data_IF_121621966530
#
_entry.id   IF_121621966530
#
_cell.length_a   1.000
_cell.length_b   1.000
_cell.length_c   1.000
_cell.angle_alpha   90.00
_cell.angle_beta   90.00
_cell.angle_gamma   90.00
#
_symmetry.space_group_name_H-M   'P 1'
#
loop_
_entity.id
_entity.type
_entity.pdbx_description
1 polymer ?
#
# COMPACT_ATOMS: atom_id res chain seq x y z
N UNK A 1 -5.26 25.16 -19.41
CA UNK A 1 -4.74 24.49 -20.00
C UNK A 1 -4.52 23.21 -19.21
N UNK A 2 -5.79 22.36 -18.99
CA UNK A 2 -5.92 21.23 -20.23
C UNK A 2 -5.48 20.09 -20.14
N UNK A 3 -6.07 19.18 -19.09
CA UNK A 3 -5.78 17.88 -19.48
C UNK A 3 -6.82 16.91 -18.29
N UNK A 4 -8.42 17.67 -19.00
CA UNK A 4 -9.17 16.13 -17.93
C UNK A 4 -9.87 15.65 -19.04
N UNK A 5 -9.01 14.33 -18.75
CA UNK A 5 -9.17 12.77 -19.74
C UNK A 5 -10.48 13.00 -20.08
N UNK A 6 -10.70 12.37 -21.07
CA UNK A 6 -12.28 12.34 -21.87
C UNK A 6 -12.86 10.87 -20.82
N UNK A 7 -14.07 11.26 -19.94
CA UNK A 7 -14.99 10.36 -19.61
C UNK A 7 -16.07 10.02 -20.10
N UNK A 8 -15.61 9.42 -21.95
CA UNK A 8 -16.19 9.13 -22.40
C UNK A 8 -16.54 7.29 -22.32
N UNK A 9 -17.52 7.09 -20.91
CA UNK A 9 -18.28 5.62 -21.23
C UNK A 9 -18.91 4.98 -22.37
N UNK A 10 -18.24 3.93 -22.62
CA UNK A 10 -18.52 3.70 -24.07
C UNK A 10 -19.89 3.12 -23.74
N UNK A 11 -20.70 2.74 -24.60
CA UNK A 11 -22.35 2.97 -24.20
C UNK A 11 -22.23 1.09 -24.63
N UNK A 12 -23.33 0.27 -24.12
CA UNK A 12 -23.26 -0.95 -23.54
C UNK A 12 -22.21 -2.11 -23.01
N UNK A 13 -22.45 -2.11 -21.95
CA UNK A 13 -22.87 -4.24 -21.47
C UNK A 13 -21.40 -4.49 -21.21
N UNK A 14 -20.03 -3.56 -21.05
CA UNK A 14 -18.55 -4.06 -21.38
C UNK A 14 -17.60 -4.02 -20.26
N UNK A 15 -17.43 -4.17 -19.43
CA UNK A 15 -16.71 -3.55 -18.15
C UNK A 15 -15.45 -4.12 -18.49
N UNK A 16 -14.24 -3.12 -18.71
CA UNK A 16 -13.12 -3.19 -19.21
C UNK A 16 -12.51 -3.18 -17.73
N UNK A 17 -11.66 -4.79 -17.56
CA UNK A 17 -10.67 -4.68 -16.57
C UNK A 17 -9.22 -4.61 -17.05
N UNK A 18 -8.62 -4.01 -16.41
CA UNK A 18 -7.30 -3.12 -16.76
C UNK A 18 -6.16 -3.91 -15.20
N UNK A 19 -5.56 -4.50 -15.64
CA UNK A 19 -4.54 -5.05 -14.81
C UNK A 19 -2.86 -4.66 -14.81
N UNK A 20 -2.14 -4.49 -13.41
CA UNK A 20 -0.44 -4.39 -13.91
C UNK A 20 -0.16 -5.67 -12.64
N UNK A 21 1.28 -5.99 -13.39
CA UNK A 21 2.30 -6.58 -12.61
C UNK A 21 3.12 -6.25 -11.98
N UNK A 22 3.59 -5.84 -10.55
CA UNK A 22 4.67 -5.53 -9.84
C UNK A 22 5.44 -6.57 -9.29
N UNK A 23 6.89 -6.38 -9.24
CA UNK A 23 7.88 -7.12 -8.47
C UNK A 23 7.50 -6.56 -7.12
N UNK A 24 8.30 -7.61 -6.11
CA UNK A 24 8.54 -6.87 -4.63
C UNK A 24 9.16 -5.87 -4.53
N UNK A 25 10.15 -5.40 -5.53
CA UNK A 25 10.89 -4.08 -5.19
C UNK A 25 10.06 -2.70 -5.39
N UNK A 26 9.17 -2.63 -5.76
CA UNK A 26 8.15 -1.78 -6.53
C UNK A 26 7.79 -0.59 -5.26
N UNK A 27 7.59 -1.22 -4.11
CA UNK A 27 6.45 -1.01 -3.42
C UNK A 27 7.24 0.15 -2.69
N UNK A 28 8.48 0.63 -2.47
CA UNK A 28 9.78 1.60 -1.68
C UNK A 28 9.52 2.51 -3.26
N UNK A 29 8.94 2.55 -4.15
CA UNK A 29 9.50 3.82 -5.28
C UNK A 29 8.55 4.12 -5.21
N UNK A 30 7.38 4.59 -4.52
CA UNK A 30 6.42 5.72 -4.30
C UNK A 30 5.24 6.03 -5.65
N UNK A 31 5.04 4.57 -6.22
CA UNK A 31 4.08 4.65 -7.06
C UNK A 31 2.63 4.85 -6.59
N UNK A 32 1.81 5.56 -7.73
CA UNK A 32 0.36 5.65 -7.09
C UNK A 32 -0.46 4.59 -7.34
N UNK A 33 -1.12 4.11 -7.09
CA UNK A 33 -2.04 3.06 -7.11
C UNK A 33 -4.10 3.18 -7.07
N UNK A 34 -3.62 4.28 -7.18
CA UNK A 34 -5.31 5.00 -6.19
C UNK A 34 -6.13 4.38 -7.53
N UNK A 35 -5.96 4.17 -8.40
CA UNK A 35 -6.84 2.84 -9.25
C UNK A 35 -7.07 1.69 -8.99
N UNK A 36 -6.51 1.29 -8.05
CA UNK A 36 -6.57 -0.52 -8.20
C UNK A 36 -7.92 -0.93 -6.89
N UNK A 37 -8.83 -1.29 -7.27
CA UNK A 37 -9.64 -1.73 -6.39
C UNK A 37 -9.24 -3.55 -6.00
N UNK A 38 -8.82 -4.29 -6.62
CA UNK A 38 -7.99 -5.55 -6.25
C UNK A 38 -6.97 -5.45 -6.15
N UNK A 39 -5.87 -6.21 -4.74
CA UNK A 39 -4.80 -6.20 -5.05
C UNK A 39 -4.65 -7.81 -4.93
N UNK A 40 -4.36 -8.14 -5.49
CA UNK A 40 -3.44 -10.00 -5.53
C UNK A 40 -1.93 -10.20 -5.21
N UNK A 41 -1.78 -10.73 -3.46
CA UNK A 41 -0.25 -10.90 -2.68
C UNK A 41 -0.31 -12.14 -3.29
N UNK A 42 0.81 -12.27 -4.00
CA UNK A 42 1.04 -13.83 -5.04
C UNK A 42 1.96 -14.54 -4.00
N UNK A 43 2.92 -13.81 -3.30
CA UNK A 43 3.91 -15.06 -2.59
C UNK A 43 4.05 -13.77 -0.81
N UNK A 44 3.63 -14.97 -0.24
CA UNK A 44 3.91 -14.80 1.54
C UNK A 44 5.35 -13.94 1.55
N UNK A 45 5.32 -12.92 2.15
CA UNK A 45 6.56 -12.45 2.98
C UNK A 45 6.88 -11.97 4.45
N UNK A 46 7.83 -12.10 4.71
CA UNK A 46 7.95 -12.10 5.76
C UNK A 46 8.36 -10.24 6.49
N UNK A 47 8.26 -9.67 5.74
CA UNK A 47 8.28 -8.13 6.53
C UNK A 47 6.79 -7.41 5.94
N UNK A 48 6.09 -7.87 7.40
CA UNK A 48 4.68 -7.11 7.32
C UNK A 48 4.57 -5.69 6.80
N UNK A 49 5.62 -4.32 7.17
CA UNK A 49 5.55 -3.22 6.87
C UNK A 49 5.56 -2.89 5.24
N UNK A 50 6.21 -3.58 4.44
CA UNK A 50 6.82 -3.87 3.37
C UNK A 50 4.92 -3.84 2.57
N UNK A 51 4.46 -5.01 3.02
CA UNK A 51 3.10 -5.37 2.42
C UNK A 51 2.32 -4.47 2.62
N UNK A 52 2.57 -3.60 3.71
CA UNK A 52 1.41 -2.82 4.59
C UNK A 52 1.45 -1.56 3.50
N UNK A 53 2.53 -1.55 3.15
CA UNK A 53 2.77 -0.06 2.35
C UNK A 53 2.88 0.06 0.79
N UNK A 54 2.56 -1.33 0.85
CA UNK A 54 1.86 -1.57 -0.96
C UNK A 54 0.57 -1.42 -1.18
N UNK A 55 -0.12 -2.49 -0.11
CA UNK A 55 -1.54 -2.12 -0.36
C UNK A 55 -1.78 -0.59 0.65
N UNK A 56 -0.97 -0.03 1.02
CA UNK A 56 -1.31 1.83 1.54
C UNK A 56 -1.21 2.21 0.01
N UNK A 57 -0.55 2.04 -1.29
CA UNK A 57 -0.46 2.69 -2.25
C UNK A 57 -1.70 2.61 -3.47
N UNK A 58 -2.84 1.65 -3.30
CA UNK A 58 -3.69 1.09 -3.46
C UNK A 58 -4.90 1.89 -2.53
N UNK A 59 -5.19 1.55 -1.30
CA UNK A 59 -5.85 2.25 -0.22
C UNK A 59 -5.01 3.36 0.32
N UNK A 60 -5.62 4.55 -0.97
CA UNK A 60 -4.69 5.99 -0.31
C UNK A 60 -5.87 7.23 -0.62
N UNK A 61 -5.96 7.76 0.19
CA UNK A 61 -6.60 9.56 -0.34
C UNK A 61 -6.68 9.62 -1.71
N UNK A 62 -8.36 9.68 -2.28
CA UNK A 62 -8.28 9.45 -3.60
C UNK A 62 -9.16 7.98 -3.76
N UNK A 63 -9.27 7.38 -3.41
CA UNK A 63 -9.92 5.99 -4.01
C UNK A 63 -11.51 6.44 -3.74
N UNK A 64 -12.17 5.90 -4.63
CA UNK A 64 -13.57 6.03 -4.62
C UNK A 64 -14.22 4.50 -4.18
N UNK A 65 -13.36 3.62 -4.22
CA UNK A 65 -14.28 2.28 -3.80
C UNK A 65 -13.52 1.38 -3.36
N UNK A 66 -14.14 0.50 -2.69
CA UNK A 66 -13.10 -0.55 -1.22
C UNK A 66 -12.70 -0.80 -2.58
N UNK A 67 -11.38 -1.17 -1.49
CA UNK A 67 -9.89 -2.47 -1.66
C UNK A 67 -10.11 -3.54 -1.20
N UNK A 68 -10.49 -4.55 -2.26
CA UNK A 68 -10.24 -5.57 -1.74
C UNK A 68 -8.61 -6.49 -1.55
N UNK A 69 -7.97 -6.76 -0.61
CA UNK A 69 -6.71 -7.56 -0.82
C UNK A 69 -6.92 -8.77 -0.65
N UNK A 70 -6.32 -9.83 -1.40
CA UNK A 70 -6.80 -11.36 -1.68
C UNK A 70 -4.89 -11.67 -1.30
N UNK A 71 -4.46 -12.35 -0.91
CA UNK A 71 -3.68 -13.24 -0.39
C UNK A 71 -3.97 -14.46 -0.65
N UNK A 72 -2.77 -15.05 -1.46
CA UNK A 72 -2.89 -16.69 -2.46
C UNK A 72 -1.46 -17.62 -1.20
N UNK A 73 -2.12 -18.03 -0.78
CA UNK A 73 -1.54 -19.38 -0.07
C UNK A 73 -1.34 -20.38 -0.41
N UNK A 74 -0.50 -21.88 0.02
CA UNK A 74 -0.83 -22.78 -0.47
C UNK A 74 -1.02 -23.56 1.01
N UNK A 75 -1.83 -24.50 0.77
CA UNK A 75 -2.68 -25.28 1.70
C UNK A 75 -1.45 -26.32 1.90
N UNK A 76 -1.63 -26.48 3.49
CA UNK A 76 -0.10 -27.42 3.73
C UNK A 76 1.29 -27.01 3.31
N UNK A 77 1.43 -25.64 3.18
CA UNK A 77 3.18 -25.49 2.26
C UNK A 77 3.45 -25.20 4.20
N UNK A 78 4.91 -25.58 4.27
CA UNK A 78 5.67 -24.95 5.02
C UNK A 78 5.78 -23.37 5.28
N UNK A 79 6.49 -23.43 3.51
CA UNK A 79 7.20 -21.53 3.44
C UNK A 79 6.15 -20.74 3.36
N UNK A 80 5.10 -20.86 3.72
CA UNK A 80 3.67 -19.89 4.03
C UNK A 80 3.23 -19.73 5.15
N UNK A 81 3.20 -20.97 5.92
CA UNK A 81 3.10 -20.87 7.37
C UNK A 81 3.98 -20.38 8.24
N UNK A 82 5.31 -20.72 7.67
CA UNK A 82 6.61 -19.88 8.84
C UNK A 82 6.47 -18.56 8.39
N UNK A 83 6.61 -17.90 7.13
CA UNK A 83 6.66 -16.66 6.79
C UNK A 83 5.07 -15.84 7.28
N UNK A 84 4.12 -16.50 7.40
CA UNK A 84 3.17 -15.71 8.49
C UNK A 84 3.27 -16.12 10.06
N UNK A 85 3.82 -17.28 10.55
CA UNK A 85 4.53 -16.70 11.51
C UNK A 85 5.13 -15.89 12.29
N UNK A 86 6.45 -15.45 11.39
CA UNK A 86 7.57 -15.20 11.48
C UNK A 86 6.92 -12.94 11.34
N UNK A 87 5.65 -12.98 10.67
CA UNK A 87 5.39 -11.88 10.12
C UNK A 87 4.76 -11.39 11.30
N UNK A 88 3.53 -12.10 11.70
CA UNK A 88 3.06 -11.89 13.19
C UNK A 88 3.83 -11.60 14.35
N UNK A 89 4.72 -12.64 14.45
CA UNK A 89 5.67 -12.07 15.63
C UNK A 89 6.37 -11.19 15.36
N UNK A 90 7.00 -10.35 14.52
CA UNK A 90 8.17 -9.24 14.36
C UNK A 90 6.55 -7.77 14.36
N UNK A 91 5.16 -8.16 14.04
CA UNK A 91 4.10 -7.22 13.78
C UNK A 91 4.26 -6.63 15.50
N UNK A 92 3.73 -8.32 16.31
CA UNK A 92 3.68 -8.10 17.85
C UNK A 92 4.53 -6.99 18.66
N UNK A 93 5.91 -7.01 18.18
CA UNK A 93 7.36 -6.72 19.06
C UNK A 93 7.12 -5.46 18.59
N UNK A 94 7.30 -5.57 16.93
CA UNK A 94 7.29 -3.85 16.41
C UNK A 94 6.21 -3.23 17.21
N UNK A 95 4.56 -3.49 17.47
CA UNK A 95 3.84 -2.87 18.06
C UNK A 95 3.99 -2.25 19.25
N UNK A 96 4.43 -3.65 20.58
CA UNK A 96 4.94 -2.82 21.75
C UNK A 96 5.63 -2.25 21.88
N UNK A 97 6.75 -2.04 20.97
CA UNK A 97 7.88 -1.15 20.72
C UNK A 97 7.30 0.71 20.41
N UNK A 98 6.45 0.64 19.38
CA UNK A 98 6.16 1.73 19.07
C UNK A 98 5.43 2.45 19.94
N UNK A 99 4.70 1.67 21.23
CA UNK A 99 3.89 2.24 21.80
C UNK A 99 5.32 3.10 22.58
N UNK A 100 6.08 2.69 23.02
CA UNK A 100 7.11 2.88 24.28
C UNK A 100 8.03 4.14 23.47
N UNK A 101 8.15 3.99 22.42
CA UNK A 101 8.80 5.04 21.62
C UNK A 101 7.85 5.99 21.47
N UNK A 102 6.68 6.55 20.76
CA UNK A 102 5.78 7.39 21.13
C UNK A 102 5.78 8.40 22.07
N UNK A 103 6.11 9.62 22.09
CA UNK A 103 6.38 10.75 22.43
C UNK A 103 5.17 10.59 23.02
N UNK A 104 5.14 10.90 24.48
CA UNK A 104 4.15 11.00 25.52
C UNK A 104 3.27 12.49 25.14
N UNK A 105 4.29 13.58 25.26
CA UNK A 105 4.25 14.99 25.74
C UNK A 105 2.97 15.62 24.99
N UNK A 106 2.34 15.15 23.99
CA UNK A 106 0.99 15.29 23.58
C UNK A 106 1.35 16.69 22.64
N UNK A 107 2.34 16.96 22.13
CA UNK A 107 2.38 18.14 21.37
C UNK A 107 2.29 17.45 20.09
N UNK A 108 1.67 18.65 19.53
CA UNK A 108 1.40 18.26 18.13
C UNK A 108 3.01 18.09 17.44
N UNK A 109 3.06 17.25 16.04
CA UNK A 109 4.14 17.22 15.44
C UNK A 109 4.28 18.18 14.53
N UNK A 110 5.24 19.21 14.77
CA UNK A 110 5.19 20.30 13.98
C UNK A 110 6.34 19.76 13.44
N UNK A 111 6.17 19.58 11.74
CA UNK A 111 6.98 19.21 10.64
C UNK A 111 7.17 20.47 10.32
N UNK A 112 8.73 20.48 10.34
CA UNK A 112 9.54 21.82 9.70
C UNK A 112 9.02 22.31 8.35
N UNK A 113 8.95 23.55 8.18
CA UNK A 113 8.35 23.91 6.48
C UNK A 113 9.55 23.45 6.10
N UNK A 114 9.40 22.59 5.25
CA UNK A 114 10.18 21.89 3.95
C UNK A 114 10.41 23.11 3.08
N UNK A 115 12.05 23.73 2.69
CA UNK A 115 12.34 24.58 2.02
C UNK A 115 10.98 23.76 0.97
N UNK A 116 10.63 24.95 0.36
CA UNK A 116 9.98 25.18 -0.69
C UNK A 116 10.73 24.67 -1.69
N UNK A 117 11.31 24.29 -2.52
CA UNK A 117 12.76 23.73 -3.34
C UNK A 117 12.64 25.14 -3.81
N UNK A 118 13.70 26.23 -3.51
CA UNK A 118 13.93 27.27 -4.02
C UNK A 118 13.80 26.89 -5.34
N UNK A 119 13.20 28.20 -5.89
CA UNK A 119 13.13 28.36 -7.50
C UNK A 119 13.38 26.82 -8.29
N UNK A 120 11.80 26.49 -8.54
CA UNK A 120 11.49 26.35 -10.09
C UNK A 120 11.90 27.35 -11.22
N UNK A 121 13.33 27.28 -11.58
CA UNK A 121 13.87 28.60 -12.62
C UNK A 121 13.39 26.97 -13.79
#
# INVERSE_FOLDING_TARGET
MNQTAPQHCPPSGIIKVQGRVCSFGVGGAGLNMDFAQHVVLYEPWWRHCDEQQWVGRAYRTGQKHPVHVYRIMGEDCLVDWLSRKLSEAKAQTINQLTQAIRREDGTDFVIPEQSRGAEAR
#
